data_IF_387413760170
#
_entry.id   IF_387413760170
#
_cell.length_a   1.000
_cell.length_b   1.000
_cell.length_c   1.000
_cell.angle_alpha   90.00
_cell.angle_beta   90.00
_cell.angle_gamma   90.00
#
_symmetry.space_group_name_H-M   'P 1'
#
loop_
_entity.id
_entity.type
_entity.pdbx_description
1 polymer ?
#
# COMPACT_ATOMS: atom_id res chain seq x y z
N UNK A 1 8.26 -8.08 13.80
CA UNK A 1 7.58 -7.78 15.34
C UNK A 1 8.75 -7.41 16.36
N UNK A 2 8.72 -6.05 16.93
CA UNK A 2 9.27 -5.63 18.01
C UNK A 2 8.73 -5.59 19.67
N UNK A 3 9.18 -6.57 20.70
CA UNK A 3 8.89 -6.18 21.73
C UNK A 3 9.58 -5.43 22.46
N UNK A 4 9.58 -4.26 22.98
CA UNK A 4 9.68 -3.44 24.01
C UNK A 4 10.00 -4.11 25.43
N UNK A 5 10.86 -3.62 25.99
CA UNK A 5 11.18 -3.84 27.68
C UNK A 5 9.77 -3.73 28.38
N UNK A 6 9.08 -3.19 27.77
CA UNK A 6 7.41 -2.48 28.58
C UNK A 6 6.17 -4.01 28.37
N UNK A 7 6.78 -4.44 27.65
CA UNK A 7 6.05 -5.41 27.21
C UNK A 7 4.85 -5.25 25.78
N UNK A 8 5.15 -3.67 25.58
CA UNK A 8 4.47 -3.27 24.24
C UNK A 8 4.85 -3.86 23.27
N UNK A 9 4.14 -4.12 22.18
CA UNK A 9 4.01 -5.16 20.89
C UNK A 9 4.54 -3.67 19.57
N UNK A 10 5.72 -3.84 18.75
CA UNK A 10 5.25 -2.70 17.72
C UNK A 10 5.96 -3.24 16.31
N UNK A 11 5.21 -2.95 15.05
CA UNK A 11 6.15 -3.19 13.91
C UNK A 11 7.22 -2.47 13.69
N UNK A 12 8.47 -3.04 13.04
CA UNK A 12 9.56 -2.76 12.72
C UNK A 12 9.59 -2.72 11.67
N UNK A 13 9.73 -2.04 10.66
CA UNK A 13 10.13 -2.02 9.23
C UNK A 13 11.44 -1.34 8.51
N UNK A 14 11.76 -2.63 7.52
CA UNK A 14 13.07 -1.96 7.19
C UNK A 14 13.08 -1.92 5.62
N UNK A 15 13.36 -1.08 5.09
CA UNK A 15 13.54 -0.56 3.76
C UNK A 15 14.68 -0.74 2.96
N UNK A 16 14.72 -1.03 1.97
CA UNK A 16 15.91 -0.68 0.89
C UNK A 16 16.26 0.96 0.46
N UNK A 17 17.14 1.36 0.62
CA UNK A 17 17.45 2.90 0.40
C UNK A 17 16.97 2.99 -1.38
N UNK A 18 17.02 1.89 -2.31
CA UNK A 18 16.24 2.32 -3.63
C UNK A 18 14.66 2.59 -3.32
N UNK A 19 14.18 3.05 -2.44
CA UNK A 19 12.91 3.38 -2.32
C UNK A 19 13.12 5.22 -2.13
N UNK A 20 12.84 6.22 -2.54
CA UNK A 20 12.68 7.59 -2.44
C UNK A 20 12.29 7.96 -1.17
N UNK A 21 12.92 8.43 -0.64
CA UNK A 21 13.11 9.01 0.77
C UNK A 21 11.13 9.74 1.08
N UNK A 22 11.20 10.76 0.11
CA UNK A 22 9.84 11.10 -0.36
C UNK A 22 8.50 10.47 -0.55
N UNK A 23 8.38 9.44 -0.98
CA UNK A 23 7.15 8.54 -0.74
C UNK A 23 7.22 7.80 0.50
N UNK A 24 8.40 7.79 1.66
CA UNK A 24 8.05 7.34 2.69
C UNK A 24 7.45 8.37 3.69
N UNK A 25 8.07 9.35 3.56
CA UNK A 25 7.23 10.49 4.26
C UNK A 25 6.07 10.80 4.06
N UNK A 26 5.50 10.91 2.88
CA UNK A 26 4.04 11.11 2.20
C UNK A 26 3.16 9.25 3.04
N UNK A 27 3.79 8.19 3.16
CA UNK A 27 3.75 7.30 3.71
C UNK A 27 3.25 7.52 5.20
N UNK A 28 4.27 7.95 5.50
CA UNK A 28 4.08 8.74 7.50
C UNK A 28 3.08 10.18 7.40
N UNK A 29 2.94 10.79 6.32
CA UNK A 29 1.50 11.73 6.57
C UNK A 29 0.10 11.07 6.28
N UNK A 30 0.25 10.16 4.90
CA UNK A 30 -0.71 8.99 4.80
C UNK A 30 -1.11 8.09 6.35
N UNK A 31 -0.33 7.93 6.86
CA UNK A 31 -0.64 6.94 8.52
C UNK A 31 -0.94 7.87 9.14
N UNK A 32 -0.53 9.06 9.56
CA UNK A 32 -0.83 10.31 10.73
C UNK A 32 -2.09 10.53 10.29
N UNK A 33 -2.37 11.18 9.10
CA UNK A 33 -3.85 11.16 8.77
C UNK A 33 -4.98 10.50 9.26
N UNK A 34 -4.77 9.35 8.64
CA UNK A 34 -5.83 8.00 9.32
C UNK A 34 -5.87 7.78 10.41
N UNK A 35 -4.79 7.81 10.88
CA UNK A 35 -5.13 7.55 12.69
C UNK A 35 -5.34 8.91 13.16
N UNK A 36 -5.52 9.92 12.66
CA UNK A 36 -6.02 11.20 13.45
C UNK A 36 -7.79 11.08 12.93
N UNK A 37 -7.87 10.83 11.88
CA UNK A 37 -9.68 10.34 11.44
C UNK A 37 -10.35 9.11 11.76
N UNK A 38 -9.87 7.79 11.88
CA UNK A 38 -9.91 6.86 11.73
C UNK A 38 -9.16 5.76 13.50
N UNK A 39 -8.37 6.67 14.12
CA UNK A 39 -7.88 6.13 15.53
C UNK A 39 -7.22 4.96 15.58
N UNK A 40 -7.32 3.73 16.10
CA UNK A 40 -6.59 2.48 16.14
C UNK A 40 -7.21 1.68 15.05
N UNK A 41 -7.84 1.60 14.30
CA UNK A 41 -8.51 0.94 13.06
C UNK A 41 -7.02 0.82 12.11
N UNK A 42 -6.05 2.08 11.89
CA UNK A 42 -4.76 1.75 11.60
C UNK A 42 -3.66 1.74 12.14
N UNK A 43 -2.62 1.67 11.90
CA UNK A 43 -1.38 1.72 12.66
C UNK A 43 -1.26 3.10 12.60
N UNK A 44 -0.18 3.72 13.87
CA UNK A 44 -0.20 5.23 13.68
C UNK A 44 1.86 4.95 13.08
N UNK A 45 2.53 5.69 12.91
CA UNK A 45 3.73 6.07 12.85
C UNK A 45 4.46 6.21 13.99
N UNK A 46 5.48 5.91 15.01
CA UNK A 46 6.23 6.49 15.65
C UNK A 46 7.81 7.01 16.00
N UNK A 47 7.64 7.81 16.08
CA UNK A 47 9.17 8.45 16.48
C UNK A 47 9.90 7.95 17.16
N UNK A 48 11.18 7.91 16.34
CA UNK A 48 12.69 7.29 17.22
C UNK A 48 13.08 8.67 18.41
N UNK A 49 13.94 8.50 19.37
CA UNK A 49 14.38 9.58 20.66
C UNK A 49 14.46 10.57 20.30
N UNK A 50 14.78 11.31 18.87
CA UNK A 50 15.40 12.10 18.47
C UNK A 50 14.17 12.48 17.37
N UNK A 51 12.88 12.27 17.76
CA UNK A 51 11.85 12.69 16.93
C UNK A 51 11.36 12.58 15.32
N UNK A 52 12.12 11.96 14.76
CA UNK A 52 12.08 10.95 13.44
C UNK A 52 11.38 9.93 12.78
N UNK A 53 10.62 10.12 12.41
CA UNK A 53 9.58 8.86 11.87
C UNK A 53 10.63 7.86 10.98
N UNK A 54 11.52 8.28 10.23
CA UNK A 54 12.21 7.61 9.44
C UNK A 54 13.61 7.60 9.81
N UNK A 55 14.48 6.77 9.81
CA UNK A 55 15.95 6.36 10.30
C UNK A 55 16.56 6.15 9.29
N UNK A 56 17.60 6.39 9.03
CA UNK A 56 18.88 5.95 8.30
C UNK A 56 19.74 4.30 8.74
N UNK A 57 19.70 3.36 8.23
CA UNK A 57 20.27 2.37 8.45
C UNK A 57 21.38 1.67 7.71
N UNK A 58 21.89 0.44 7.77
CA UNK A 58 22.83 -0.39 6.82
C UNK A 58 22.49 -1.15 7.02
N UNK A 59 22.26 -2.64 6.20
CA UNK A 59 22.27 -4.31 6.07
C UNK A 59 23.47 -4.44 6.67
N UNK A 60 23.76 -5.97 7.05
CA UNK A 60 24.84 -6.33 7.16
C UNK A 60 25.88 -6.46 5.66
N UNK A 61 25.11 -6.52 5.01
CA UNK A 61 26.17 -6.53 3.36
C UNK A 61 26.58 -5.25 3.04
N UNK A 62 26.43 -4.04 3.91
CA UNK A 62 26.61 -2.68 4.06
C UNK A 62 25.76 -1.68 3.11
N UNK A 63 24.44 -2.54 2.57
CA UNK A 63 23.78 -1.82 1.66
C UNK A 63 22.86 -0.68 2.98
N UNK A 64 22.60 0.30 2.08
CA UNK A 64 21.64 1.37 2.84
C UNK A 64 20.64 1.12 3.31
N UNK A 65 19.79 1.44 4.11
CA UNK A 65 17.93 1.17 4.03
C UNK A 65 17.63 2.40 5.05
N UNK A 66 15.90 2.42 4.96
CA UNK A 66 15.20 3.32 5.65
C UNK A 66 15.06 2.26 6.72
N UNK A 67 14.46 3.30 8.00
CA UNK A 67 13.98 2.41 9.30
C UNK A 67 12.85 3.20 9.82
N UNK A 68 11.69 2.64 10.12
CA UNK A 68 10.66 3.13 11.00
C UNK A 68 9.73 2.36 11.37
N UNK A 69 9.19 3.00 12.71
CA UNK A 69 8.31 2.03 13.42
C UNK A 69 6.57 2.57 13.35
N UNK A 70 5.89 1.51 13.99
CA UNK A 70 4.56 1.86 14.00
C UNK A 70 4.37 1.19 14.89
N UNK A 71 2.78 1.10 15.19
CA UNK A 71 2.03 0.59 16.50
C UNK A 71 1.97 -0.81 15.80
N UNK A 72 1.60 -2.01 16.69
CA UNK A 72 1.41 -3.20 16.31
C UNK A 72 -0.30 -2.96 16.08
N UNK A 73 -0.57 -3.65 15.10
CA UNK A 73 -2.35 -3.86 14.75
C UNK A 73 -2.18 -5.40 15.28
N UNK A 74 -3.38 -5.61 16.47
CA UNK A 74 -3.65 -6.98 16.73
C UNK A 74 -4.74 -7.26 15.31
N UNK A 75 -4.48 -8.82 15.44
CA UNK A 75 -5.73 -9.54 14.98
C UNK A 75 -5.37 -10.55 14.06
N UNK A 76 -6.24 -11.12 13.04
CA UNK A 76 -6.05 -12.45 12.39
C UNK A 76 -6.06 -11.71 10.71
N UNK A 77 -5.11 -11.84 10.05
CA UNK A 77 -5.46 -11.52 8.49
C UNK A 77 -6.67 -12.10 8.11
N UNK A 78 -7.37 -11.18 7.01
CA UNK A 78 -8.82 -11.57 6.33
C UNK A 78 -8.52 -13.28 5.69
N UNK A 79 -7.36 -12.99 5.32
CA UNK A 79 -7.10 -14.80 4.64
C UNK A 79 -7.07 -15.86 5.06
N UNK A 80 -6.76 -15.58 6.58
CA UNK A 80 -7.13 -16.81 7.77
C UNK A 80 -8.24 -16.94 8.78
N UNK A 81 -9.08 -15.50 9.04
CA UNK A 81 -9.81 -15.32 9.70
C UNK A 81 -11.39 -16.56 8.97
N UNK A 82 -11.68 -16.89 9.41
CA UNK A 82 -13.39 -17.71 9.13
C UNK A 82 -14.60 -17.58 9.75
N UNK A 83 -15.83 -18.09 9.56
CA UNK A 83 -15.88 -17.83 8.20
C UNK A 83 -16.37 -16.13 8.01
N UNK A 84 -16.05 -16.76 6.37
CA UNK A 84 -15.90 -15.09 5.40
C UNK A 84 -17.45 -14.96 5.32
N UNK A 85 -18.46 -14.08 6.39
CA UNK A 85 -19.61 -13.61 6.12
C UNK A 85 -20.23 -12.41 5.22
N UNK A 86 -21.36 -12.29 5.02
CA UNK A 86 -21.53 -10.92 3.99
C UNK A 86 -21.09 -9.85 5.19
N UNK A 87 -21.64 -9.83 6.46
CA UNK A 87 -21.74 -8.71 7.40
C UNK A 87 -20.11 -8.38 7.27
N UNK A 88 -19.53 -9.46 7.55
CA UNK A 88 -18.19 -9.19 6.75
C UNK A 88 -17.22 -8.34 5.91
N UNK A 89 -17.90 -8.87 5.34
CA UNK A 89 -17.13 -7.87 3.80
C UNK A 89 -18.08 -6.59 3.77
N UNK A 90 -19.15 -6.39 4.01
CA UNK A 90 -19.21 -5.32 4.73
C UNK A 90 -18.96 -4.43 5.22
N UNK A 91 -18.45 -4.67 6.35
CA UNK A 91 -17.72 -3.78 7.05
C UNK A 91 -16.35 -3.46 6.67
N UNK A 92 -15.54 -4.60 5.76
CA UNK A 92 -14.23 -4.56 5.44
C UNK A 92 -14.47 -3.42 4.26
N UNK A 93 -15.44 -3.28 3.79
CA UNK A 93 -15.82 -2.53 2.43
C UNK A 93 -16.47 -1.18 2.55
N UNK A 94 -17.21 -0.98 4.40
CA UNK A 94 -17.24 0.49 4.94
C UNK A 94 -16.02 0.80 5.55
N UNK A 95 -14.64 0.04 6.36
CA UNK A 95 -13.78 0.66 6.57
C UNK A 95 -12.82 1.36 5.24
N UNK A 96 -12.70 0.29 4.25
CA UNK A 96 -11.87 0.75 2.87
C UNK A 96 -12.50 2.12 2.06
N UNK A 97 -13.83 2.39 2.24
CA UNK A 97 -14.65 3.26 2.10
C UNK A 97 -14.16 4.73 2.75
N UNK A 98 -14.27 4.47 4.14
CA UNK A 98 -13.75 5.61 5.37
C UNK A 98 -12.18 5.44 4.80
N UNK A 99 -11.16 4.88 4.67
CA UNK A 99 -9.93 5.42 4.59
C UNK A 99 -9.47 6.03 2.92
N UNK A 100 -10.28 5.39 2.10
CA UNK A 100 -10.37 5.98 0.72
C UNK A 100 -11.13 7.45 0.72
N UNK A 101 -11.86 7.62 1.78
CA UNK A 101 -12.62 9.17 1.97
C UNK A 101 -11.24 10.33 2.61
N UNK A 102 -11.17 9.70 3.63
CA UNK A 102 -9.81 10.22 4.72
C UNK A 102 -8.55 10.51 3.41
N UNK A 103 -8.10 9.85 2.70
CA UNK A 103 -7.05 10.05 1.84
C UNK A 103 -7.15 11.23 0.56
N UNK A 104 -8.59 10.82 0.25
CA UNK A 104 -8.97 11.90 -0.60
C UNK A 104 -8.66 13.39 -0.11
N UNK A 105 -8.64 13.42 1.16
CA UNK A 105 -8.60 15.11 1.52
C UNK A 105 -7.25 15.25 1.94
N UNK A 106 -6.05 14.54 2.24
CA UNK A 106 -4.69 14.76 1.84
C UNK A 106 -4.05 15.16 1.37
N UNK A 107 -3.78 16.48 1.06
CA UNK A 107 -2.55 17.22 -0.42
C UNK A 107 -1.70 16.96 -0.07
N UNK A 108 -1.22 16.18 -0.65
CA UNK A 108 0.28 15.12 -0.64
C UNK A 108 1.08 15.59 -2.34
N UNK A 109 2.72 16.50 -2.38
CA UNK A 109 2.85 16.37 -3.52
C UNK A 109 2.63 14.32 -4.26
N UNK A 110 2.57 14.92 -5.56
CA UNK A 110 2.55 13.11 -6.32
C UNK A 110 4.01 12.69 -6.10
N UNK A 111 3.73 11.83 -5.53
CA UNK A 111 4.94 11.01 -5.20
C UNK A 111 5.55 9.95 -5.78
N UNK A 112 4.59 9.88 -7.13
CA UNK A 112 5.35 8.53 -7.64
C UNK A 112 4.70 8.20 -8.87
N UNK A 113 5.63 9.13 -10.11
CA UNK A 113 4.90 8.83 -11.19
C UNK A 113 5.67 7.19 -11.79
N UNK A 114 6.34 6.64 -11.37
CA UNK A 114 7.11 5.35 -11.50
C UNK A 114 6.72 4.14 -10.81
N UNK A 115 6.21 4.07 -10.34
CA UNK A 115 5.77 3.09 -9.40
C UNK A 115 5.15 2.09 -10.81
N UNK A 116 5.88 0.21 -10.88
CA UNK A 116 5.49 -0.25 -11.99
C UNK A 116 3.93 -0.98 -11.87
N UNK A 117 3.50 -1.23 -10.44
CA UNK A 117 1.66 -1.48 -10.26
C UNK A 117 1.02 -0.17 -10.40
N UNK A 118 1.37 0.71 -11.10
CA UNK A 118 0.66 2.50 -10.71
C UNK A 118 -0.30 2.33 -12.07
N UNK A 119 -1.65 2.05 -12.11
CA UNK A 119 -2.24 1.88 -13.33
C UNK A 119 -2.23 2.84 -14.75
N UNK A 120 -1.21 3.66 -14.64
CA UNK A 120 -0.68 4.14 -15.74
C UNK A 120 0.29 3.74 -16.67
N UNK A 121 0.93 2.73 -15.74
CA UNK A 121 1.95 1.76 -16.44
C UNK A 121 1.37 0.51 -17.10
N UNK A 122 0.48 -0.22 -16.56
CA UNK A 122 -0.65 -1.50 -16.73
C UNK A 122 -0.24 -1.62 -18.11
N UNK A 123 -0.26 -0.80 -19.07
CA UNK A 123 -0.29 -1.26 -20.33
C UNK A 123 1.37 -1.60 -21.10
N UNK A 124 2.25 -0.58 -20.39
CA UNK A 124 3.66 -1.01 -20.88
C UNK A 124 3.93 -2.62 -20.20
N UNK A 125 3.77 -2.64 -18.81
CA UNK A 125 4.50 -3.78 -18.31
C UNK A 125 3.76 -5.24 -18.62
N UNK A 126 2.23 -5.25 -19.43
CA UNK A 126 1.86 -6.09 -20.11
C UNK A 126 2.22 -6.41 -21.28
N UNK A 127 2.73 -5.35 -22.08
CA UNK A 127 3.14 -5.54 -23.32
C UNK A 127 5.03 -6.01 -23.56
N UNK A 128 5.18 -5.28 -22.37
CA UNK A 128 6.99 -5.87 -21.93
C UNK A 128 6.68 -7.22 -21.53
N UNK A 129 5.82 -8.05 -20.70
CA UNK A 129 5.42 -9.41 -20.34
C UNK A 129 4.88 -10.27 -21.16
N UNK A 130 4.02 -9.87 -21.99
CA UNK A 130 3.79 -10.55 -23.43
C UNK A 130 4.84 -11.28 -23.83
N UNK A 131 5.97 -11.38 -24.14
CA UNK A 131 6.91 -12.18 -24.54
C UNK A 131 7.62 -13.09 -23.80
N UNK A 132 7.02 -12.96 -22.28
CA UNK A 132 7.55 -14.21 -21.56
C UNK A 132 6.25 -15.12 -21.39
N UNK A 133 5.45 -15.16 -21.81
CA UNK A 133 4.17 -15.67 -21.80
C UNK A 133 4.39 -16.82 -23.02
N UNK A 134 4.54 -17.82 -22.45
CA UNK A 134 4.81 -19.22 -23.66
C UNK A 134 3.25 -19.89 -23.80
N UNK A 135 2.56 -19.87 -23.07
CA UNK A 135 0.67 -20.43 -23.64
C UNK A 135 0.14 -19.34 -24.78
N UNK A 136 -0.10 -19.85 -25.51
CA UNK A 136 -0.60 -19.01 -26.46
C UNK A 136 -2.24 -18.29 -26.06
N UNK A 137 -3.06 -19.35 -25.37
CA UNK A 137 -4.46 -18.94 -25.05
C UNK A 137 -4.31 -17.60 -23.97
N UNK A 138 -3.25 -17.65 -22.85
CA UNK A 138 -3.10 -16.33 -22.05
C UNK A 138 -2.19 -15.88 -22.69
N UNK A 139 -1.55 -15.71 -23.97
CA UNK A 139 -1.09 -14.48 -24.51
C UNK A 139 -2.37 -13.77 -24.92
N UNK A 140 -3.11 -15.05 -25.53
CA UNK A 140 -3.92 -13.90 -26.22
C UNK A 140 -5.18 -12.89 -25.45
N UNK A 141 -5.28 -13.60 -24.51
CA UNK A 141 -6.21 -13.12 -23.04
C UNK A 141 -5.67 -11.97 -23.14
N UNK A 142 -4.63 -12.17 -22.95
CA UNK A 142 -3.60 -10.43 -22.18
C UNK A 142 -4.08 -9.60 -23.30
N UNK A 143 -3.30 -9.89 -24.72
CA UNK A 143 -3.82 -8.83 -25.94
C UNK A 143 -5.26 -8.49 -25.80
N UNK A 144 -6.41 -9.13 -25.85
CA UNK A 144 -7.29 -8.32 -25.77
C UNK A 144 -7.99 -7.65 -24.37
N UNK A 145 -7.50 -8.14 -23.04
CA UNK A 145 -7.52 -7.45 -22.30
C UNK A 145 -6.83 -6.13 -22.24
N UNK A 146 -5.58 -5.53 -22.84
CA UNK A 146 -4.64 -4.47 -23.06
C UNK A 146 -5.96 -3.51 -24.56
N UNK A 147 -6.22 -4.36 -25.30
CA UNK A 147 -6.76 -3.89 -26.32
C UNK A 147 -8.19 -2.62 -25.86
N UNK A 148 -9.14 -4.04 -24.87
CA UNK A 148 -9.96 -3.15 -24.00
C UNK A 148 -9.68 -1.84 -23.45
N UNK A 149 -8.64 -2.31 -22.83
CA UNK A 149 -8.39 -0.94 -21.81
C UNK A 149 -7.68 -0.17 -22.72
N UNK A 150 -7.15 -0.33 -23.83
CA UNK A 150 -6.88 1.29 -24.81
C UNK A 150 -8.05 1.52 -25.36
N UNK A 151 -9.05 1.03 -25.25
CA UNK A 151 -10.41 1.52 -25.99
C UNK A 151 -10.95 2.11 -24.80
N UNK A 152 -11.11 1.78 -23.48
CA UNK A 152 -12.10 1.90 -23.02
C UNK A 152 -11.73 2.80 -21.31
N UNK A 153 -10.39 1.83 -21.16
CA UNK A 153 -9.77 2.37 -19.75
C UNK A 153 -8.92 3.79 -19.74
N UNK A 154 -8.28 3.75 -21.03
CA UNK A 154 -6.96 5.24 -21.21
C UNK A 154 -7.53 6.07 -21.30
N UNK A 155 -8.83 6.54 -22.05
CA UNK A 155 -9.39 7.79 -22.60
C UNK A 155 -9.77 8.47 -21.46
N UNK A 156 -10.64 7.86 -20.25
CA UNK A 156 -11.06 8.03 -19.00
C UNK A 156 -10.15 8.60 -18.24
N UNK A 157 -8.88 7.91 -17.91
CA UNK A 157 -7.85 8.02 -17.18
C UNK A 157 -7.47 9.70 -17.18
N UNK A 158 -7.63 10.72 -17.51
CA UNK A 158 -7.73 12.12 -17.54
C UNK A 158 -9.10 12.65 -16.84
N UNK A 159 -9.51 11.92 -17.02
CA UNK A 159 -11.25 12.55 -16.63
C UNK A 159 -11.07 12.17 -15.15
N UNK A 160 -10.45 10.97 -14.79
CA UNK A 160 -10.69 10.33 -13.46
C UNK A 160 -10.33 11.57 -12.21
N UNK A 161 -10.61 11.57 -11.02
CA UNK A 161 -10.24 12.03 -9.54
C UNK A 161 -8.99 11.24 -9.20
N UNK A 162 -8.03 11.99 -8.87
CA UNK A 162 -6.83 11.76 -8.40
C UNK A 162 -6.73 12.10 -7.33
N UNK A 163 -6.27 10.66 -6.48
CA UNK A 163 -6.32 11.08 -5.08
C UNK A 163 -4.94 10.12 -4.62
N UNK A 164 -4.32 10.59 -3.13
CA UNK A 164 -3.75 9.18 -2.43
C UNK A 164 -4.44 7.92 -1.99
N UNK A 165 -4.51 6.69 -2.66
CA UNK A 165 -4.98 5.52 -2.26
C UNK A 165 -4.09 4.65 -1.85
N UNK A 166 -4.75 3.33 -0.91
CA UNK A 166 -3.67 2.70 -0.12
C UNK A 166 -3.21 1.65 -0.74
N UNK A 167 -3.98 1.48 -1.92
CA UNK A 167 -3.43 0.85 -3.05
C UNK A 167 -2.60 -0.57 -2.79
N UNK A 168 -3.01 -1.59 -1.82
CA UNK A 168 -2.39 -3.04 -1.32
C UNK A 168 -3.57 -3.38 -0.12
N UNK A 169 -4.48 -2.91 -0.47
CA UNK A 169 -5.33 -3.80 0.45
C UNK A 169 -5.85 -5.13 0.42
N UNK A 170 -4.93 -6.34 0.23
CA UNK A 170 -5.01 -7.28 0.41
C UNK A 170 -5.27 -8.25 1.33
N UNK A 171 -6.07 -9.06 1.58
CA UNK A 171 -6.63 -10.02 2.40
C UNK A 171 -5.71 -10.54 4.07
N UNK A 172 -4.24 -10.45 3.70
CA UNK A 172 -3.27 -10.64 4.40
C UNK A 172 -2.96 -8.93 5.15
N UNK A 173 -3.26 -7.72 4.76
CA UNK A 173 -3.29 -6.56 5.17
C UNK A 173 -4.31 -5.97 5.93
N UNK A 174 -5.38 -6.82 5.56
CA UNK A 174 -6.54 -6.48 6.34
C UNK A 174 -6.66 -7.66 7.62
N UNK A 175 -6.69 -7.06 8.54
CA UNK A 175 -6.84 -7.63 10.24
C UNK A 175 -8.10 -7.88 10.90
N UNK A 176 -8.88 -9.06 11.45
CA UNK A 176 -9.85 -9.21 11.83
C UNK A 176 -9.88 -9.07 13.52
N UNK A 177 -9.99 -8.71 14.24
CA UNK A 177 -10.60 -9.06 15.89
C UNK A 177 -11.68 -8.64 16.23
#
# INVERSE_FOLDING_TARGET
QLCLASGEKNTFKVVIADVPLESLKVEIQAMQHLNSELGSLVPHPLADQAGRFISQGSLQNGSSCWLRLQSWQPGIPLAEFRPHTTELFHSVGHLMGQVATSLSTLAVPDPHPDLPWHPDQASQIVEEGLSLVADPLLKNFLEQALRLYDRYGRPLETDLPRSLIQNDANDYNILIH
#
